data_IF_431223468272
#
_entry.id   IF_431223468272
#
_cell.length_a   1.000
_cell.length_b   1.000
_cell.length_c   1.000
_cell.angle_alpha   90.00
_cell.angle_beta   90.00
_cell.angle_gamma   90.00
#
_symmetry.space_group_name_H-M   'P 1'
#
loop_
_entity.id
_entity.type
_entity.pdbx_description
1 polymer ?
#
# COMPACT_ATOMS: atom_id res chain seq x y z
N UNK A 1 -11.43 4.70 -5.63
CA UNK A 1 -10.44 3.96 -6.62
C UNK A 1 -10.80 3.35 -7.75
N UNK A 2 -10.68 3.30 -8.96
CA UNK A 2 -10.83 2.81 -10.33
C UNK A 2 -10.81 1.69 -10.43
N UNK A 3 -11.18 0.81 -10.87
CA UNK A 3 -10.99 -1.11 -10.91
C UNK A 3 -10.04 -1.17 -11.97
N UNK A 4 -10.08 -0.09 -12.88
CA UNK A 4 -8.89 -0.34 -14.23
C UNK A 4 -7.75 0.38 -13.54
N UNK A 5 -7.36 0.85 -12.37
CA UNK A 5 -5.93 0.78 -11.20
C UNK A 5 -6.00 0.01 -10.87
N UNK A 6 -6.34 -1.45 -10.54
CA UNK A 6 -6.21 -2.32 -9.60
C UNK A 6 -4.78 -2.57 -9.98
N UNK A 7 -3.71 -2.69 -9.45
CA UNK A 7 -2.73 -3.99 -9.55
C UNK A 7 -2.68 -5.48 -9.23
N UNK A 8 -3.16 -5.41 -7.93
CA UNK A 8 -3.02 -6.96 -7.41
C UNK A 8 -4.32 -6.65 -6.24
N UNK A 9 -4.01 -7.60 -5.55
CA UNK A 9 -4.94 -8.70 -4.55
C UNK A 9 -4.13 -9.57 -3.77
N UNK A 10 -4.65 -9.38 -2.66
CA UNK A 10 -3.45 -10.78 -1.76
C UNK A 10 -4.69 -10.16 -0.55
N UNK A 11 -3.79 -11.09 0.64
CA UNK A 11 -4.46 -11.29 2.56
C UNK A 11 -4.67 -9.96 2.64
N UNK A 12 -3.70 -9.04 2.74
CA UNK A 12 -4.05 -7.19 3.44
C UNK A 12 -4.77 -6.84 2.70
N UNK A 13 -5.92 -6.79 1.12
CA UNK A 13 -6.24 -5.96 0.39
C UNK A 13 -5.90 -5.78 -0.83
N UNK A 14 -6.36 -4.90 -1.52
CA UNK A 14 -5.64 -4.66 -2.80
C UNK A 14 -4.64 -3.38 -2.91
N UNK A 15 -4.12 -3.35 -4.12
CA UNK A 15 -2.81 -2.47 -4.44
C UNK A 15 -3.44 -1.58 -5.67
N UNK A 16 -3.91 -0.33 -5.78
CA UNK A 16 -3.95 0.13 -6.46
C UNK A 16 -3.02 1.33 -7.28
N UNK A 17 -2.82 1.12 -8.48
CA UNK A 17 -1.76 3.01 -9.24
C UNK A 17 -2.72 3.71 -9.13
N UNK A 18 -1.79 4.75 -8.24
CA UNK A 18 -2.32 6.10 -7.82
C UNK A 18 -1.58 7.37 -8.94
N UNK A 19 -1.85 8.60 -8.42
CA UNK A 19 -1.09 9.53 -9.11
C UNK A 19 -1.22 10.61 -7.97
N UNK A 20 0.34 11.01 -7.34
CA UNK A 20 -0.51 12.85 -6.69
C UNK A 20 -0.39 13.73 -7.44
N UNK A 21 -1.18 14.66 -6.78
CA UNK A 21 -1.44 15.47 -8.13
C UNK A 21 -0.59 16.75 -8.08
N UNK A 22 -0.32 17.20 -6.72
CA UNK A 22 0.75 18.32 -6.07
C UNK A 22 2.51 17.58 -7.20
N UNK A 23 3.03 16.52 -7.24
CA UNK A 23 4.31 16.67 -7.93
C UNK A 23 3.89 15.20 -9.05
N UNK A 24 2.80 15.27 -9.27
CA UNK A 24 2.95 14.13 -10.49
C UNK A 24 3.39 12.68 -10.69
N UNK A 25 3.66 12.39 -9.39
CA UNK A 25 4.40 10.89 -9.06
C UNK A 25 3.29 10.24 -8.99
N UNK A 26 3.89 8.85 -9.63
CA UNK A 26 3.15 7.64 -9.81
C UNK A 26 3.27 6.64 -8.46
N UNK A 27 2.20 6.23 -7.71
CA UNK A 27 2.52 5.75 -6.52
C UNK A 27 1.27 4.59 -6.61
N UNK A 28 1.91 3.34 -5.60
CA UNK A 28 1.07 2.24 -5.45
C UNK A 28 0.16 2.67 -4.02
N UNK A 29 -1.23 2.30 -4.08
CA UNK A 29 -1.94 2.55 -2.98
C UNK A 29 -2.64 1.38 -2.56
N UNK A 30 -1.96 0.68 -1.29
CA UNK A 30 -2.44 -0.54 -0.15
C UNK A 30 -3.69 0.04 0.45
N UNK A 31 -4.85 -0.84 -0.14
CA UNK A 31 -6.37 -0.45 0.82
C UNK A 31 -6.00 -1.66 1.53
N UNK A 32 -6.29 -1.01 3.00
CA UNK A 32 -6.62 -2.41 3.75
C UNK A 32 -8.26 -3.00 3.55
N UNK A 33 -8.23 -4.22 3.59
CA UNK A 33 -9.48 -5.03 3.68
C UNK A 33 -9.96 -5.07 4.77
N UNK A 34 -11.06 -3.90 5.37
CA UNK A 34 -11.25 -4.57 6.75
C UNK A 34 -12.48 -5.25 6.94
N UNK A 35 -12.66 -5.90 6.27
CA UNK A 35 -13.34 -7.72 6.02
C UNK A 35 -12.65 -8.86 6.12
N UNK A 36 -11.43 -8.49 6.02
CA UNK A 36 -10.05 -9.52 5.59
C UNK A 36 -9.75 -10.48 7.27
N UNK A 37 -9.33 -11.45 7.06
CA UNK A 37 -8.70 -12.68 8.06
C UNK A 37 -7.17 -11.69 8.62
N UNK A 38 -7.06 -10.91 8.04
CA UNK A 38 -5.25 -10.49 8.24
C UNK A 38 -6.09 -8.66 8.49
N UNK A 39 -5.84 -8.70 10.16
CA UNK A 39 -6.58 -7.45 10.19
C UNK A 39 -5.55 -6.01 10.51
N UNK A 40 -6.21 -5.42 11.32
CA UNK A 40 -5.38 -3.72 11.99
C UNK A 40 -4.20 -3.59 12.28
N UNK A 41 -3.65 -4.80 12.35
CA UNK A 41 -2.46 -5.32 13.53
C UNK A 41 -1.32 -5.46 12.64
N UNK A 42 -1.59 -6.47 11.42
CA UNK A 42 -0.67 -6.48 10.43
C UNK A 42 -0.39 -5.90 9.68
N UNK A 43 -1.59 -5.00 8.98
CA UNK A 43 -1.43 -3.40 8.62
C UNK A 43 -0.60 -2.60 9.07
N UNK A 44 -0.75 -2.43 10.51
CA UNK A 44 0.17 -1.10 11.51
C UNK A 44 1.72 -2.03 11.59
N UNK A 45 1.63 -3.34 11.56
CA UNK A 45 3.42 -3.74 11.41
C UNK A 45 3.91 -3.76 10.03
N UNK A 46 3.25 -3.78 9.34
CA UNK A 46 4.36 -3.22 7.48
C UNK A 46 4.27 -1.88 7.38
N UNK A 47 2.97 -0.85 7.49
CA UNK A 47 3.44 0.31 7.83
C UNK A 47 4.80 1.21 9.23
N UNK A 48 4.67 0.40 10.00
CA UNK A 48 5.83 0.31 10.70
C UNK A 48 7.16 0.14 10.35
N UNK A 49 7.01 -1.27 10.07
CA UNK A 49 8.31 -1.53 9.39
C UNK A 49 9.26 -1.20 7.75
N UNK A 50 8.20 -0.70 7.11
CA UNK A 50 8.47 0.20 6.09
C UNK A 50 8.60 1.65 6.78
N UNK A 51 7.99 2.09 7.53
CA UNK A 51 8.52 3.64 8.32
C UNK A 51 9.93 4.00 9.13
N UNK A 52 10.30 2.46 9.37
CA UNK A 52 11.67 2.05 10.21
C UNK A 52 13.01 1.86 9.45
N UNK A 53 12.89 1.15 8.05
CA UNK A 53 13.59 0.52 7.56
C UNK A 53 13.53 1.46 6.03
N UNK A 54 15.20 2.08 5.46
CA UNK A 54 15.15 2.51 4.43
C UNK A 54 15.92 1.59 3.78
N UNK A 55 15.60 1.30 2.55
CA UNK A 55 17.01 0.46 1.97
C UNK A 55 16.73 0.22 0.67
N UNK A 56 17.66 0.01 -0.69
CA UNK A 56 17.55 0.24 -2.02
C UNK A 56 16.43 -0.83 -2.67
N UNK A 57 16.47 -2.45 -2.23
CA UNK A 57 15.73 -3.05 -2.29
C UNK A 57 14.55 -3.35 -1.67
N UNK A 58 14.09 -2.29 -0.55
CA UNK A 58 12.75 -2.10 0.22
C UNK A 58 11.86 -1.03 -0.70
N UNK A 59 10.62 -1.08 -0.76
CA UNK A 59 9.72 -0.01 -0.88
C UNK A 59 9.53 0.90 -0.51
N UNK A 60 9.83 2.72 -0.47
CA UNK A 60 9.53 3.18 0.30
C UNK A 60 7.91 3.87 0.72
N UNK A 61 7.76 3.75 1.93
CA UNK A 61 6.71 4.56 2.09
C UNK A 61 6.75 6.26 2.18
N UNK A 62 5.88 6.86 1.38
CA UNK A 62 5.64 7.95 1.34
C UNK A 62 4.80 8.50 1.96
#
# INVERSE_FOLDING_TARGET
>A
FRLESLLGEGGFGRVYKGRLESTGQVVAVKQLDRNGLQGNREFLAEVLMLSLLHHPNLVNLI
#
